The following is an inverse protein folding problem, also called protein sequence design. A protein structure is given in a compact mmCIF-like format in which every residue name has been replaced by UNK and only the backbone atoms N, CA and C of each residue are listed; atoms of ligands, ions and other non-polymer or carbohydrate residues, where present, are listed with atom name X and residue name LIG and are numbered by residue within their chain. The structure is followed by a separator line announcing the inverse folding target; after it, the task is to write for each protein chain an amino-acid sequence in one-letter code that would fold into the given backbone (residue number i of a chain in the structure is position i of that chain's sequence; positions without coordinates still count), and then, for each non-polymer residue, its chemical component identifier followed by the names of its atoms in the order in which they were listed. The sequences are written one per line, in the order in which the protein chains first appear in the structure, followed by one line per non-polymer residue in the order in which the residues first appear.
data_IF_273518905679
#
_entry.id   IF_273518905679
#
_cell.length_a   1.000
_cell.length_b   1.000
_cell.length_c   1.000
_cell.angle_alpha   90.00
_cell.angle_beta   90.00
_cell.angle_gamma   90.00
#
_symmetry.space_group_name_H-M   'P 1'
#
loop_
_entity.id
_entity.type
_entity.pdbx_description
1 polymer ?
#
# COMPACT_ATOMS: atom_id res chain seq x y z
N UNK A 1 19.76 -23.48 1.55
CA UNK A 1 20.93 -22.55 1.36
C UNK A 1 21.02 -21.89 -0.12
N UNK A 2 21.31 -22.71 -0.88
CA UNK A 2 21.22 -21.94 -2.67
C UNK A 2 20.46 -21.24 -3.09
N UNK A 3 19.71 -21.21 -2.37
CA UNK A 3 18.33 -20.36 -3.04
C UNK A 3 18.55 -19.29 -2.54
N UNK A 4 19.28 -18.80 -1.50
CA UNK A 4 18.98 -17.79 -0.81
C UNK A 4 20.08 -16.07 -1.01
N UNK A 5 21.44 -17.77 -1.59
CA UNK A 5 22.45 -17.17 -2.39
C UNK A 5 22.48 -16.27 -3.59
N UNK A 6 21.77 -17.35 -4.41
CA UNK A 6 21.16 -17.00 -5.79
C UNK A 6 20.66 -15.37 -5.72
N UNK A 7 19.38 -15.57 -5.04
CA UNK A 7 18.24 -14.17 -4.60
C UNK A 7 19.21 -13.47 -4.09
N UNK A 8 20.83 -13.66 -3.66
CA UNK A 8 21.84 -12.55 -3.57
C UNK A 8 22.46 -11.54 -4.75
N UNK A 9 22.93 -12.65 -5.23
CA UNK A 9 23.66 -12.53 -7.06
C UNK A 9 22.88 -11.73 -7.84
N UNK A 10 21.74 -12.24 -7.54
CA UNK A 10 20.29 -11.51 -8.62
C UNK A 10 20.33 -10.09 -8.07
N UNK A 11 20.13 -9.76 -7.36
CA UNK A 11 19.89 -8.55 -6.91
C UNK A 11 21.08 -7.90 -6.71
N UNK A 12 22.12 -8.15 -6.53
CA UNK A 12 22.96 -7.62 -6.75
C UNK A 12 23.67 -6.99 -8.09
N UNK A 13 23.73 -7.98 -9.35
CA UNK A 13 23.40 -7.42 -10.64
C UNK A 13 22.50 -6.60 -11.20
N UNK A 14 21.63 -6.84 -10.64
CA UNK A 14 20.20 -6.01 -11.10
C UNK A 14 21.01 -4.60 -11.49
N UNK A 15 20.65 -4.30 -10.38
CA UNK A 15 21.13 -2.86 -10.22
C UNK A 15 22.69 -2.16 -10.37
N UNK A 16 23.32 -3.05 -10.52
CA UNK A 16 24.80 -2.18 -11.51
C UNK A 16 24.51 -2.10 -12.68
N UNK A 17 23.50 -2.34 -13.74
CA UNK A 17 23.63 -2.65 -14.82
C UNK A 17 22.16 -0.84 -14.87
N UNK A 18 21.72 -0.63 -14.15
CA UNK A 18 20.35 0.36 -13.96
C UNK A 18 21.29 1.25 -13.27
N UNK A 19 22.23 1.26 -12.59
CA UNK A 19 22.89 2.26 -12.11
C UNK A 19 24.23 2.92 -13.47
N UNK A 20 24.74 2.16 -14.26
CA UNK A 20 25.45 1.88 -15.24
C UNK A 20 24.88 3.05 -16.64
N UNK A 21 23.62 2.72 -16.43
CA UNK A 21 23.12 3.32 -17.88
C UNK A 21 22.89 4.68 -17.45
N UNK A 22 21.71 5.14 -16.07
CA UNK A 22 21.26 6.34 -15.13
C UNK A 22 22.63 6.85 -15.34
N UNK A 23 23.71 6.40 -14.44
CA UNK A 23 24.80 7.74 -14.69
C UNK A 23 25.64 8.10 -15.80
N UNK A 24 25.26 7.20 -17.04
CA UNK A 24 25.35 7.97 -18.12
C UNK A 24 24.75 8.97 -18.76
N UNK A 25 23.69 8.83 -18.34
CA UNK A 25 22.74 10.76 -18.68
C UNK A 25 22.70 11.40 -17.32
N UNK A 26 22.71 11.00 -16.66
CA UNK A 26 22.93 11.80 -15.18
C UNK A 26 24.26 12.74 -14.93
N UNK A 27 25.17 12.31 -15.35
CA UNK A 27 26.41 12.91 -15.32
C UNK A 27 26.58 13.99 -15.71
N UNK A 28 26.66 14.06 -17.02
CA UNK A 28 26.20 15.28 -17.96
C UNK A 28 25.10 16.35 -17.57
N UNK A 29 23.98 16.20 -17.01
CA UNK A 29 23.33 17.12 -16.47
C UNK A 29 23.54 17.31 -15.14
N UNK A 30 24.52 17.05 -14.25
CA UNK A 30 24.89 17.21 -13.05
C UNK A 30 26.39 18.01 -13.43
N UNK A 31 26.95 17.82 -14.10
CA UNK A 31 27.81 18.84 -14.62
C UNK A 31 27.57 20.09 -14.89
N UNK A 32 26.06 20.17 -15.47
CA UNK A 32 25.60 21.47 -16.44
C UNK A 32 25.26 22.48 -15.25
N UNK A 33 24.69 21.38 -14.01
CA UNK A 33 24.12 22.43 -12.81
C UNK A 33 25.05 22.42 -11.84
N UNK A 34 25.95 23.89 -11.49
CA UNK A 34 26.26 24.25 -10.27
C UNK A 34 25.59 24.36 -9.55
N UNK A 35 26.00 23.59 -7.80
CA UNK A 35 25.30 23.24 -6.76
C UNK A 35 24.57 24.97 -6.19
N UNK A 36 23.66 25.47 -6.15
CA UNK A 36 23.56 25.44 -4.70
C UNK A 36 21.91 24.73 -4.43
N UNK A 37 21.58 25.44 -2.89
CA UNK A 37 20.16 25.43 -2.31
C UNK A 37 19.40 24.10 -2.76
N UNK A 38 19.66 22.81 -3.18
CA UNK A 38 18.28 21.35 -2.92
C UNK A 38 18.87 20.99 -1.58
N UNK A 39 19.76 21.35 -0.79
CA UNK A 39 19.83 20.64 0.90
C UNK A 39 19.13 21.61 1.55
N UNK A 40 18.41 22.70 1.32
CA UNK A 40 17.46 23.49 2.38
C UNK A 40 16.43 23.23 2.02
N UNK A 41 15.56 22.02 1.08
CA UNK A 41 14.68 22.04 1.10
C UNK A 41 14.27 20.64 1.37
N UNK A 42 15.02 20.06 2.21
CA UNK A 42 14.50 18.10 2.31
C UNK A 42 14.14 18.28 3.97
N UNK A 43 13.47 19.40 4.47
CA UNK A 43 12.40 19.30 5.58
C UNK A 43 11.29 18.47 5.31
N UNK A 44 11.24 17.37 5.30
CA UNK A 44 9.94 16.60 4.60
C UNK A 44 8.87 16.79 5.93
N UNK A 45 7.93 17.97 5.37
CA UNK A 45 6.60 17.83 6.24
C UNK A 45 5.66 16.40 6.60
N UNK A 46 5.64 16.19 7.55
CA UNK A 46 4.50 15.08 7.43
C UNK A 46 3.04 15.23 7.49
N UNK A 47 2.67 15.78 5.74
CA UNK A 47 1.40 16.40 6.21
C UNK A 47 0.32 14.87 6.09
N UNK A 48 -0.74 15.10 6.41
CA UNK A 48 -1.75 14.39 6.76
C UNK A 48 -2.21 13.56 5.48
N UNK A 49 -2.78 11.93 5.63
CA UNK A 49 -2.94 10.71 4.48
C UNK A 49 -4.14 11.78 3.06
N UNK A 50 -3.83 12.00 2.19
CA UNK A 50 -4.92 12.35 1.04
C UNK A 50 -5.18 11.13 0.05
N UNK A 51 -6.32 11.07 -0.07
CA UNK A 51 -6.70 9.97 -1.67
C UNK A 51 -5.51 9.91 -2.57
N UNK A 52 -5.68 9.07 -3.07
CA UNK A 52 -4.40 8.69 -3.73
C UNK A 52 -4.57 9.17 -5.42
N UNK A 53 -3.37 10.40 -5.68
CA UNK A 53 -3.41 10.84 -7.01
C UNK A 53 -2.45 9.71 -7.78
N UNK A 54 -2.70 9.54 -8.85
CA UNK A 54 -1.43 8.76 -9.83
C UNK A 54 -0.17 8.61 -9.62
N UNK A 55 0.26 10.24 -9.53
CA UNK A 55 1.48 11.17 -8.65
C UNK A 55 1.87 10.12 -7.73
N UNK A 56 0.99 9.77 -6.80
CA UNK A 56 1.96 8.86 -5.61
C UNK A 56 2.52 7.48 -6.06
N UNK A 57 1.78 6.97 -7.12
CA UNK A 57 2.81 5.87 -7.60
C UNK A 57 3.88 5.85 -8.68
N UNK A 58 3.84 6.98 -8.88
CA UNK A 58 5.31 7.00 -9.52
C UNK A 58 6.30 7.95 -8.66
N UNK A 59 6.30 8.07 -7.76
CA UNK A 59 7.07 8.70 -6.67
C UNK A 59 7.69 7.63 -5.99
N UNK A 60 6.81 6.61 -5.59
CA UNK A 60 6.85 5.30 -5.02
C UNK A 60 8.04 4.81 -5.90
N UNK A 61 7.85 4.26 -6.93
CA UNK A 61 8.11 3.42 -8.34
C UNK A 61 9.84 4.34 -8.32
N UNK A 62 9.77 5.75 -8.82
CA UNK A 62 11.05 6.57 -8.70
C UNK A 62 12.02 6.19 -7.49
N UNK A 63 11.42 6.23 -6.02
CA UNK A 63 12.18 5.96 -5.08
C UNK A 63 12.73 4.67 -5.04
N UNK A 64 12.48 3.49 -5.54
CA UNK A 64 12.69 2.14 -5.47
C UNK A 64 13.85 2.30 -6.43
N UNK A 65 13.71 2.60 -7.56
CA UNK A 65 14.39 3.12 -8.66
C UNK A 65 16.11 3.54 -8.29
N UNK A 66 15.83 4.27 -7.19
CA UNK A 66 16.49 5.54 -6.66
C UNK A 66 17.67 4.42 -6.34
N UNK A 67 16.66 3.69 -4.78
CA UNK A 67 17.57 2.92 -4.30
C UNK A 67 18.70 1.79 -4.59
N UNK A 68 17.67 1.21 -5.50
CA UNK A 68 18.50 0.39 -6.27
C UNK A 68 19.73 0.98 -7.20
N UNK A 69 19.67 2.22 -7.78
CA UNK A 69 20.60 2.86 -8.14
C UNK A 69 21.78 3.21 -7.14
N UNK A 70 21.38 3.30 -6.38
CA UNK A 70 22.78 4.65 -5.39
C UNK A 70 23.46 3.09 -4.33
N UNK A 71 22.98 2.45 -4.22
CA UNK A 71 23.83 0.97 -4.17
C UNK A 71 24.56 0.61 -4.86
N UNK A 72 24.57 1.14 -6.43
CA UNK A 72 25.26 0.42 -7.11
C UNK A 72 26.41 1.52 -7.82
N UNK A 73 25.78 2.62 -7.56
CA UNK A 73 26.68 4.09 -8.40
C UNK A 73 27.33 4.12 -6.70
N UNK A 74 27.33 3.27 -5.59
CA UNK A 74 28.17 3.76 -4.47
C UNK A 74 29.41 2.39 -4.17
N UNK A 75 29.60 1.60 -4.54
CA UNK A 75 30.45 0.35 -5.07
C UNK A 75 31.72 1.27 -5.83
N UNK A 76 32.49 1.23 -5.18
CA UNK A 76 33.87 1.98 -5.75
C UNK A 76 34.10 3.23 -5.93
N UNK A 77 33.31 4.31 -5.10
CA UNK A 77 33.29 5.71 -5.11
C UNK A 77 33.98 5.90 -3.40
N UNK A 78 35.23 6.09 -3.31
CA UNK A 78 35.35 7.02 -1.72
C UNK A 78 34.48 8.02 -0.85
N UNK A 79 33.86 8.06 -1.82
CA UNK A 79 32.31 9.40 -1.26
C UNK A 79 31.24 7.90 -0.63
N UNK A 80 31.62 7.96 0.64
CA UNK A 80 30.70 7.42 1.49
C UNK A 80 29.75 7.91 1.59
N UNK A 81 29.84 9.37 2.06
CA UNK A 81 28.56 9.95 2.31
C UNK A 81 27.42 9.61 1.03
N UNK A 82 27.70 10.25 -0.50
CA UNK A 82 26.57 9.88 -1.28
C UNK A 82 25.72 8.35 -1.26
N UNK A 83 26.43 7.33 -0.97
CA UNK A 83 26.01 5.94 -0.28
C UNK A 83 24.80 5.90 0.37
N UNK A 84 25.11 6.56 1.52
CA UNK A 84 24.23 6.59 3.22
C UNK A 84 22.95 7.83 2.56
N UNK A 85 23.05 8.64 2.13
CA UNK A 85 22.11 9.54 1.72
C UNK A 85 21.20 8.79 0.39
N UNK A 86 21.69 8.10 -0.32
CA UNK A 86 20.59 7.15 -1.58
C UNK A 86 20.36 6.17 -0.63
N UNK A 87 21.17 5.65 -0.09
CA UNK A 87 20.49 4.01 0.83
C UNK A 87 19.43 4.65 1.83
N UNK A 88 18.88 5.90 2.68
CA UNK A 88 18.32 6.28 3.61
C UNK A 88 17.16 6.85 2.68
N UNK A 89 17.22 7.20 1.40
CA UNK A 89 15.97 8.15 0.99
C UNK A 89 15.13 6.92 0.42
N UNK A 90 15.71 5.83 -0.60
CA UNK A 90 15.18 5.05 -0.77
C UNK A 90 14.63 3.67 0.48
N UNK A 91 15.14 3.54 1.15
CA UNK A 91 14.95 2.47 2.71
C UNK A 91 13.54 3.14 2.79
N UNK A 92 14.01 4.92 3.04
CA UNK A 92 12.00 5.58 3.84
C UNK A 92 11.26 5.40 2.82
N UNK A 93 11.49 5.74 1.59
CA UNK A 93 10.32 5.32 0.35
C UNK A 93 9.79 3.65 0.81
N UNK A 94 10.37 2.85 0.23
CA UNK A 94 10.33 1.47 0.62
C UNK A 94 9.41 0.90 2.31
N UNK A 95 10.08 1.73 3.43
CA UNK A 95 9.30 1.96 4.36
C UNK A 95 7.46 1.77 4.11
N UNK A 96 7.74 3.67 3.49
CA UNK A 96 6.30 3.86 3.63
C UNK A 96 5.59 3.32 2.67
N UNK A 97 6.27 2.78 1.56
CA UNK A 97 4.97 1.41 0.63
C UNK A 97 4.99 0.49 1.52
N UNK A 98 5.62 -0.14 2.46
CA UNK A 98 5.04 -1.73 3.20
C UNK A 98 4.19 -1.21 4.39
N UNK A 99 4.21 0.19 4.81
CA UNK A 99 3.27 0.68 5.93
C UNK A 99 1.95 1.33 5.18
N UNK A 100 2.12 1.84 3.36
CA UNK A 100 0.52 2.11 2.95
C UNK A 100 0.20 0.52 2.83
N UNK A 101 0.82 -0.57 2.66
CA UNK A 101 0.14 -1.64 1.67
C UNK A 101 -0.25 -2.84 2.87
N UNK A 102 0.48 -2.04 3.97
CA UNK A 102 -0.01 -2.83 5.54
C UNK A 102 -1.44 -1.68 6.01
N UNK A 103 -1.58 -0.92 5.69
CA UNK A 103 -2.72 -0.09 6.17
C UNK A 103 -3.82 -0.11 5.17
N UNK A 104 -3.70 -0.48 4.04
CA UNK A 104 -4.55 -0.56 3.18
C UNK A 104 -4.98 -2.10 3.24
N UNK A 105 -4.14 -3.16 3.49
CA UNK A 105 -5.13 -4.32 3.56
C UNK A 105 -5.55 -4.36 4.97
N UNK A 106 -5.58 -3.43 5.96
CA UNK A 106 -6.48 -3.50 7.57
C UNK A 106 -7.71 -2.54 6.18
N UNK A 107 -7.98 -2.05 6.15
CA UNK A 107 -9.04 -0.90 5.06
C UNK A 107 -10.02 -2.01 4.19
N UNK A 108 -9.03 -2.34 3.64
CA UNK A 108 -9.75 -3.97 2.76
C UNK A 108 -10.44 -4.82 3.23
N UNK A 109 -9.97 -5.17 4.41
CA UNK A 109 -10.61 -6.04 5.63
C UNK A 109 -11.50 -5.71 6.19
N UNK A 110 -11.80 -4.49 6.82
CA UNK A 110 -12.73 -3.39 7.16
C UNK A 110 -14.11 -3.52 6.48
N UNK A 111 -13.96 -2.81 5.13
CA UNK A 111 -14.38 -2.76 4.14
C UNK A 111 -15.26 -4.59 3.93
N UNK A 112 -14.52 -5.30 3.84
CA UNK A 112 -15.22 -6.86 3.33
C UNK A 112 -16.08 -7.08 5.03
N UNK A 113 -15.60 -6.74 6.27
CA UNK A 113 -16.27 -6.98 7.59
C UNK A 113 -17.59 -6.08 7.41
N UNK A 114 -17.43 -4.80 7.05
CA UNK A 114 -19.23 -4.62 6.65
C UNK A 114 -19.72 -5.00 6.39
N UNK A 115 -19.67 -5.76 5.22
CA UNK A 115 -20.41 -6.58 4.51
C UNK A 115 -21.09 -7.51 4.96
N UNK A 116 -20.12 -8.16 5.32
CA UNK A 116 -20.43 -9.45 6.53
C UNK A 116 -21.67 -8.87 7.71
N UNK A 117 -21.19 -7.91 8.21
CA UNK A 117 -21.75 -6.94 9.58
C UNK A 117 -23.00 -6.84 8.72
N UNK A 118 -23.13 -6.41 7.93
CA UNK A 118 -24.76 -6.08 7.32
C UNK A 118 -25.49 -7.01 6.92
N UNK A 119 -25.43 -7.78 5.89
CA UNK A 119 -26.22 -9.30 5.39
C UNK A 119 -26.11 -10.38 6.98
N UNK A 120 -25.07 -10.10 8.10
CA UNK A 120 -25.78 -10.94 8.95
C UNK A 120 -26.55 -10.22 9.83
N UNK A 121 -26.20 -8.99 10.20
CA UNK A 121 -27.37 -8.22 10.92
C UNK A 121 -29.05 -8.03 10.30
N UNK A 122 -28.83 -7.95 8.85
CA UNK A 122 -30.36 -8.30 8.38
C UNK A 122 -30.68 -9.79 8.12
N UNK A 123 -30.14 -10.83 8.23
CA UNK A 123 -30.29 -11.97 8.39
C UNK A 123 -31.01 -12.27 9.88
N UNK A 124 -30.13 -12.26 10.88
CA UNK A 124 -31.23 -11.98 12.10
C UNK A 124 -32.16 -11.06 13.02
N UNK A 125 -32.19 -10.21 12.12
CA UNK A 125 -33.53 -9.19 12.19
C UNK A 125 -34.70 -9.84 11.45
N UNK A 126 -34.50 -10.37 9.90
CA UNK A 126 -35.49 -11.75 9.42
C UNK A 126 -35.67 -12.49 10.56
N UNK A 127 -35.01 -12.76 11.48
CA UNK A 127 -35.40 -13.94 11.87
C UNK A 127 -35.87 -13.36 13.30
N UNK A 128 -36.31 -11.78 13.71
CA UNK A 128 -37.03 -11.23 14.71
C UNK A 128 -36.30 -10.64 15.67
N UNK A 129 -35.22 -10.98 15.93
CA UNK A 129 -34.19 -10.78 16.71
C UNK A 129 -34.26 -9.00 16.58
N UNK A 130 -33.87 -8.71 17.77
CA UNK A 130 -33.94 -7.29 18.01
C UNK A 130 -32.46 -6.66 17.50
N UNK A 131 -32.21 -5.82 17.20
CA UNK A 131 -30.56 -4.85 16.24
C UNK A 131 -29.48 -4.73 16.84
N UNK A 132 -30.16 -4.71 18.63
CA UNK A 132 -28.89 -4.95 19.81
C UNK A 132 -28.54 -6.37 19.33
N UNK A 133 -29.28 -7.34 19.38
CA UNK A 133 -28.83 -8.52 19.84
C UNK A 133 -28.12 -8.76 18.21
N UNK A 134 -28.93 -9.16 17.31
CA UNK A 134 -28.50 -8.98 15.75
C UNK A 134 -26.78 -8.80 15.51
N UNK A 135 -26.58 -7.15 16.53
CA UNK A 135 -24.88 -6.18 16.61
C UNK A 135 -24.55 -7.51 16.68
N UNK A 136 -24.70 -7.29 18.20
CA UNK A 136 -23.88 -8.23 18.94
C UNK A 136 -23.34 -9.78 18.88
N UNK A 137 -24.42 -10.31 18.16
CA UNK A 137 -24.08 -11.70 16.87
C UNK A 137 -22.67 -11.55 16.01
N UNK A 138 -23.04 -10.44 15.36
CA UNK A 138 -22.22 -10.07 14.12
C UNK A 138 -21.11 -9.96 14.07
N UNK A 139 -20.76 -9.45 15.34
CA UNK A 139 -19.51 -8.99 15.98
C UNK A 139 -18.67 -10.06 16.05
N UNK A 140 -18.95 -11.33 16.44
CA UNK A 140 -18.54 -12.38 16.20
C UNK A 140 -17.47 -12.60 14.67
N UNK A 141 -18.48 -12.60 13.80
CA UNK A 141 -18.11 -12.85 12.34
C UNK A 141 -17.27 -11.86 12.14
N UNK A 142 -17.06 -10.44 12.21
CA UNK A 142 -16.91 -9.37 12.06
C UNK A 142 -15.63 -8.94 12.72
N UNK A 143 -14.10 -9.78 12.69
CA UNK A 143 -12.82 -9.59 14.01
C UNK A 143 -12.43 -8.05 13.44
N UNK A 144 -11.71 -7.35 12.19
CA UNK A 144 -11.56 -6.34 12.42
C UNK A 144 -12.44 -5.17 12.84
N UNK A 145 -14.09 -5.01 12.67
CA UNK A 145 -15.02 -4.43 14.11
C UNK A 145 -15.73 -4.51 14.87
N UNK A 146 -15.01 -5.77 15.26
CA UNK A 146 -15.72 -6.38 16.82
C UNK A 146 -14.89 -5.33 17.36
N UNK A 147 -14.23 -4.62 17.94
CA UNK A 147 -13.91 -3.77 18.98
C UNK A 147 -14.78 -2.38 18.70
N UNK A 148 -14.88 -2.06 17.49
CA UNK A 148 -16.01 -0.91 17.06
C UNK A 148 -17.18 -0.85 17.13
N UNK A 149 -17.44 -2.01 17.26
CA UNK A 149 -19.26 -2.96 17.56
C UNK A 149 -19.10 -2.86 18.86
N UNK A 150 -18.49 -3.10 19.50
CA UNK A 150 -18.27 -3.44 21.26
C UNK A 150 -18.43 -2.17 21.76
N UNK A 151 -17.74 -1.50 21.43
CA UNK A 151 -17.61 0.47 21.63
C UNK A 151 -19.36 0.97 21.64
N UNK A 152 -19.63 0.91 20.47
CA UNK A 152 -20.93 1.09 19.84
C UNK A 152 -22.07 0.53 20.78
N UNK A 153 -21.57 -0.37 21.10
CA UNK A 153 -23.23 -1.27 22.12
C UNK A 153 -23.41 -0.90 23.50
N UNK A 154 -21.80 -0.09 23.75
CA UNK A 154 -21.42 0.09 25.25
C UNK A 154 -22.22 1.52 25.68
N UNK A 155 -22.66 1.95 24.10
CA UNK A 155 -23.46 3.32 24.13
C UNK A 155 -24.67 3.43 24.03
N UNK A 156 -25.14 1.71 23.53
CA UNK A 156 -26.68 1.12 23.40
C UNK A 156 -27.64 2.22 24.50
N UNK A 157 -27.69 1.85 25.43
CA UNK A 157 -28.44 2.65 26.94
C UNK A 157 -28.65 3.95 26.37
N UNK A 158 -27.71 5.28 25.50
CA UNK A 158 -27.83 6.16 25.29
C UNK A 158 -29.00 6.94 24.52
N UNK A 159 -29.70 5.45 23.74
CA UNK A 159 -30.37 5.15 22.45
C UNK A 159 -29.87 4.99 20.71
N UNK A 160 -30.42 3.71 20.62
CA UNK A 160 -29.54 3.14 19.15
C UNK A 160 -29.35 4.47 18.14
N UNK A 161 -29.91 6.03 18.25
CA UNK A 161 -29.52 6.31 16.98
C UNK A 161 -27.51 6.68 17.81
N UNK A 162 -27.53 6.78 18.63
CA UNK A 162 -25.93 7.46 18.87
C UNK A 162 -25.13 6.51 18.94
N UNK A 163 -25.49 4.89 19.44
CA UNK A 163 -24.72 4.29 19.42
C UNK A 163 -24.10 4.08 18.18
N UNK A 164 -25.34 3.81 16.72
CA UNK A 164 -24.81 3.73 15.86
C UNK A 164 -23.99 4.77 14.66
N UNK A 165 -24.14 6.21 14.92
CA UNK A 165 -23.56 7.45 15.14
C UNK A 165 -22.18 7.18 15.61
N UNK A 166 -21.75 6.37 16.80
CA UNK A 166 -20.46 6.55 17.21
C UNK A 166 -19.87 5.56 16.51
N UNK A 167 -20.77 4.58 16.01
CA UNK A 167 -20.19 3.04 14.90
C UNK A 167 -19.84 4.03 14.03
N UNK A 168 -20.34 4.89 13.17
CA UNK A 168 -20.04 5.06 11.85
C UNK A 168 -18.62 6.17 12.14
N UNK A 169 -18.24 7.07 13.54
CA UNK A 169 -17.23 7.81 13.57
C UNK A 169 -16.46 7.03 13.90
N UNK A 170 -16.11 5.44 14.51
CA UNK A 170 -14.91 4.35 14.52
C UNK A 170 -14.78 3.62 13.49
N UNK A 171 -15.48 3.29 12.37
CA UNK A 171 -15.57 3.10 11.47
C UNK A 171 -14.63 3.32 10.00
N UNK A 172 -14.72 5.10 10.49
CA UNK A 172 -14.06 6.11 9.79
C UNK A 172 -13.96 5.49 8.26
N UNK A 173 -15.05 4.90 7.53
CA UNK A 173 -15.49 4.61 5.82
C UNK A 173 -16.58 4.88 5.73
N UNK A 174 -16.86 5.31 4.23
CA UNK A 174 -17.56 5.60 3.70
C UNK A 174 -18.37 4.37 3.44
N UNK A 175 -18.13 3.16 3.41
CA UNK A 175 -19.31 2.27 3.95
C UNK A 175 -19.82 1.72 4.96
N UNK A 176 -19.15 2.72 6.41
CA UNK A 176 -19.48 2.38 7.43
C UNK A 176 -20.66 4.02 7.48
N UNK A 177 -20.50 4.77 6.81
CA UNK A 177 -21.32 5.57 6.73
C UNK A 177 -22.88 5.31 6.32
N UNK A 178 -22.79 4.28 4.62
CA UNK A 178 -23.73 3.72 4.07
C UNK A 178 -24.45 2.26 5.17
N UNK A 179 -23.34 2.17 5.91
CA UNK A 179 -24.11 1.01 7.18
C UNK A 179 -24.95 1.98 8.25
N UNK A 180 -23.82 2.40 8.58
CA UNK A 180 -24.84 3.20 9.77
C UNK A 180 -26.25 3.52 9.32
N UNK A 181 -26.40 4.65 8.14
CA UNK A 181 -27.59 5.16 8.01
C UNK A 181 -28.88 4.07 7.68
N UNK A 182 -28.35 2.97 7.11
CA UNK A 182 -29.19 1.86 6.86
C UNK A 182 -29.40 1.34 8.31
N UNK A 183 -28.65 0.96 8.90
CA UNK A 183 -29.24 0.19 10.24
C UNK A 183 -30.16 1.50 11.27
N UNK A 184 -30.25 2.51 11.18
CA UNK A 184 -30.46 3.37 11.88
C UNK A 184 -32.04 3.24 11.15
N UNK A 185 -32.19 3.66 9.88
CA UNK A 185 -33.45 3.36 8.95
C UNK A 185 -34.44 2.32 9.49
N UNK A 186 -33.54 0.97 9.49
CA UNK A 186 -33.96 -0.24 9.89
C UNK A 186 -34.64 -0.11 11.17
N UNK A 187 -33.89 0.33 12.33
CA UNK A 187 -34.36 0.64 13.60
C UNK A 187 -35.66 1.21 13.64
N UNK A 188 -35.70 2.60 13.26
CA UNK A 188 -36.68 3.19 12.91
C UNK A 188 -38.20 2.89 12.20
N UNK A 189 -37.64 2.03 11.10
CA UNK A 189 -39.30 1.79 10.52
C UNK A 189 -39.38 0.15 10.05
N UNK A 190 -38.74 -0.82 10.84
CA UNK A 190 -38.46 -1.76 10.82
C UNK A 190 -38.11 -2.39 9.53
N UNK A 191 -37.75 -4.08 9.46
CA UNK A 191 -37.46 -4.67 8.05
C UNK A 191 -38.38 -4.30 6.91
N UNK A 192 -39.55 -4.87 7.52
CA UNK A 192 -40.83 -5.49 6.19
C UNK A 192 -40.87 -4.06 5.05
N UNK A 193 -40.64 -2.50 5.58
CA UNK A 193 -40.79 -1.52 4.48
C UNK A 193 -39.71 -1.38 3.95
N UNK A 194 -38.27 -2.16 4.08
CA UNK A 194 -36.98 -0.99 3.61
C UNK A 194 -36.62 -2.17 2.21
N UNK A 195 -37.06 -3.04 2.10
CA UNK A 195 -36.88 -4.33 1.37
C UNK A 195 -36.31 -3.74 -0.11
N UNK A 196 -36.73 -2.81 -0.24
CA UNK A 196 -36.20 -2.00 -1.41
C UNK A 196 -35.27 -1.03 -1.39
N UNK A 197 -34.77 -0.64 -0.18
CA UNK A 197 -34.02 0.26 -0.11
C UNK A 197 -32.87 -0.66 0.55
N UNK A 198 -32.64 -1.82 0.97
CA UNK A 198 -32.11 -2.65 1.68
C UNK A 198 -31.04 -3.23 0.73
N UNK A 199 -32.21 -3.66 -0.64
CA UNK A 199 -32.03 -4.55 -1.64
C UNK A 199 -31.13 -3.52 -2.51
N UNK A 200 -31.79 -2.36 -2.48
CA UNK A 200 -30.43 -1.61 -3.34
C UNK A 200 -29.21 -1.02 -3.29
N UNK A 201 -28.68 -0.70 -1.86
CA UNK A 201 -27.52 -0.44 -1.10
C UNK A 201 -26.98 -1.67 -0.69
N UNK A 202 -27.76 -2.94 -0.40
CA UNK A 202 -26.90 -3.95 -0.65
C UNK A 202 -26.21 -4.68 -2.00
N UNK A 203 -27.19 -4.27 -3.30
CA UNK A 203 -26.82 -4.40 -4.34
C UNK A 203 -25.24 -3.38 -4.68
N UNK A 204 -25.41 -2.09 -4.47
CA UNK A 204 -24.02 -1.27 -4.04
C UNK A 204 -22.95 -1.61 -3.74
N UNK A 205 -22.82 -2.20 -1.88
CA UNK A 205 -21.83 -2.92 -0.91
C UNK A 205 -21.40 -4.19 -2.42
N UNK A 206 -22.26 -4.99 -2.90
CA UNK A 206 -21.89 -6.29 -3.73
C UNK A 206 -21.35 -5.73 -4.76
N UNK A 207 -21.63 -4.81 -5.55
CA UNK A 207 -20.76 -3.84 -6.67
C UNK A 207 -19.80 -3.63 -6.38
N UNK A 208 -18.99 -2.80 -5.11
CA UNK A 208 -17.84 -2.60 -4.47
C UNK A 208 -17.30 -3.65 -4.28
N UNK A 209 -17.55 -4.87 -3.66
CA UNK A 209 -16.95 -5.96 -3.40
C UNK A 209 -16.77 -7.19 -4.41
N UNK A 210 -17.48 -7.33 -5.47
CA UNK A 210 -17.10 -7.46 -6.58
C UNK A 210 -15.91 -6.89 -7.51
N UNK A 211 -16.00 -5.39 -7.52
CA UNK A 211 -14.97 -4.56 -8.02
C UNK A 211 -13.80 -5.06 -7.55
N UNK A 212 -13.90 -5.09 -6.25
CA UNK A 212 -12.38 -4.89 -5.41
C UNK A 212 -11.73 -6.75 -5.70
N UNK A 213 -12.82 -7.62 -5.53
CA UNK A 213 -12.50 -9.24 -5.92
C UNK A 213 -11.71 -9.05 -7.49
N UNK A 214 -12.39 -8.58 -8.98
CA UNK A 214 -12.21 -8.43 -10.29
C UNK A 214 -10.24 -7.68 -9.84
N UNK A 215 -10.28 -6.65 -9.02
CA UNK A 215 -9.00 -6.05 -9.05
C UNK A 215 -8.32 -6.99 -8.41
N UNK A 216 -8.19 -7.84 -7.19
CA UNK A 216 -7.79 -8.88 -6.64
C UNK A 216 -7.00 -9.79 -8.09
N UNK A 217 -8.34 -10.36 -8.18
CA UNK A 217 -8.02 -11.17 -9.27
C UNK A 217 -6.59 -11.02 -10.23
N UNK A 218 -7.28 -9.39 -10.87
CA UNK A 218 -6.24 -8.74 -11.98
C UNK A 218 -4.69 -8.93 -11.46
N UNK A 219 -4.48 -8.85 -10.41
CA UNK A 219 -3.21 -8.36 -9.43
C UNK A 219 -2.65 -9.69 -9.40
N UNK A 220 -3.58 -11.12 -9.21
CA UNK A 220 -2.58 -12.07 -9.22
C UNK A 220 -1.56 -12.65 -10.72
N UNK A 221 -1.55 -11.79 -11.74
CA UNK A 221 -1.17 -12.64 -12.90
C UNK A 221 0.33 -11.22 -13.09
N UNK A 222 -0.15 -10.20 -12.08
CA UNK A 222 1.07 -9.28 -12.13
C UNK A 222 2.16 -9.57 -11.11
N UNK A 223 1.66 -10.62 -10.36
CA UNK A 223 2.70 -10.77 -9.22
C UNK A 223 3.25 -12.02 -9.49
N UNK A 224 2.82 -13.15 -10.94
CA UNK A 224 3.13 -13.94 -11.91
C UNK A 224 4.51 -13.42 -12.54
N UNK A 225 4.14 -12.33 -13.05
CA UNK A 225 4.92 -11.66 -14.23
C UNK A 225 6.04 -10.93 -13.31
N UNK A 226 5.85 -10.26 -12.38
CA UNK A 226 6.82 -10.23 -11.56
C UNK A 226 8.40 -11.29 -11.04
N UNK A 227 7.77 -12.15 -10.69
CA UNK A 227 8.13 -13.26 -10.14
C UNK A 227 8.86 -13.56 -11.33
N UNK A 228 8.82 -13.87 -12.68
CA UNK A 228 9.24 -14.03 -13.78
C UNK A 228 10.00 -13.17 -14.07
N UNK A 229 10.08 -11.44 -13.90
CA UNK A 229 10.86 -11.18 -14.11
C UNK A 229 12.44 -10.49 -13.76
N UNK A 230 11.76 -11.28 -12.09
CA UNK A 230 12.97 -10.98 -10.76
C UNK A 230 14.39 -12.09 -11.60
N UNK A 231 14.12 -13.13 -12.33
CA UNK A 231 15.50 -14.09 -12.77
C UNK A 231 15.74 -13.25 -13.74
N UNK A 232 15.24 -12.51 -14.79
CA UNK A 232 15.74 -11.85 -16.25
C UNK A 232 16.34 -10.55 -15.49
N UNK A 233 15.44 -9.77 -14.67
CA UNK A 233 16.62 -8.47 -14.40
C UNK A 233 17.55 -9.28 -13.57
N UNK A 234 17.58 -10.03 -13.19
CA UNK A 234 19.18 -10.71 -12.40
C UNK A 234 20.24 -10.87 -13.18
N UNK A 235 20.17 -11.29 -14.38
CA UNK A 235 21.12 -11.64 -15.81
C UNK A 235 21.11 -10.25 -16.54
N UNK A 236 20.07 -9.66 -16.74
CA UNK A 236 20.53 -8.25 -17.33
C UNK A 236 21.61 -7.92 -15.88
N UNK A 237 21.32 -7.61 -14.55
CA UNK A 237 22.16 -7.22 -13.73
C UNK A 237 23.66 -7.54 -13.83
N UNK A 238 23.87 -9.14 -13.85
CA UNK A 238 25.26 -9.49 -13.77
C UNK A 238 26.08 -9.38 -15.08
N UNK A 239 25.27 -9.09 -16.05
CA UNK A 239 25.89 -8.49 -17.41
C UNK A 239 26.67 -7.49 -17.50
N UNK A 240 25.14 -6.57 -16.90
CA UNK A 240 25.57 -4.93 -16.89
C UNK A 240 26.83 -4.88 -15.89
N UNK A 241 26.71 -5.47 -14.93
CA UNK A 241 27.76 -5.38 -13.28
C UNK A 241 28.78 -5.70 -13.99
N UNK A 242 29.45 -6.23 -14.90
CA UNK A 242 30.70 -7.19 -15.34
C UNK A 242 31.29 -6.35 -16.32
N UNK A 243 30.47 -5.84 -17.56
CA UNK A 243 30.67 -4.46 -18.23
C UNK A 243 31.06 -3.29 -17.18
N UNK A 244 30.24 -2.87 -15.92
CA UNK A 244 30.82 -1.76 -15.30
C UNK A 244 32.43 -2.31 -14.53
N UNK A 245 32.31 -3.21 -14.55
CA UNK A 245 33.57 -3.52 -13.45
C UNK A 245 35.11 -3.72 -14.91
N UNK A 246 34.32 -4.01 -15.53
CA UNK A 246 35.87 -3.74 -16.98
C UNK A 246 35.77 -2.92 -17.21
N UNK A 247 35.02 -1.38 -17.27
CA UNK A 247 34.85 -0.37 -17.61
C UNK A 247 36.29 0.97 -16.70
N UNK A 248 35.54 0.08 -15.66
CA UNK A 248 36.15 0.94 -13.83
C UNK A 248 37.98 0.66 -14.61
N UNK A 249 38.12 -0.93 -14.81
CA UNK A 249 39.37 -1.04 -14.78
C UNK A 249 39.99 -0.15 -16.08
N UNK A 250 39.77 -0.78 -16.97
CA UNK A 250 40.12 0.53 -18.57
C UNK A 250 40.23 1.55 -18.08
N UNK A 251 39.64 2.33 -17.47
CA UNK A 251 39.71 3.77 -16.88
C UNK A 251 40.86 3.61 -16.33
N UNK A 252 40.94 3.22 -14.95
CA UNK A 252 42.05 3.38 -14.06
C UNK A 252 43.24 2.94 -15.17
N UNK A 253 43.53 1.85 -16.07
CA UNK A 253 44.84 1.87 -16.65
C UNK A 253 44.95 2.87 -17.89
N UNK A 254 43.74 3.54 -18.08
CA UNK A 254 44.25 4.73 -19.03
C UNK A 254 44.45 6.04 -17.64
N UNK A 255 44.58 5.45 -16.70
CA UNK A 255 45.30 7.01 -15.53
C UNK A 255 44.33 8.14 -15.64
N UNK A 256 42.67 8.05 -15.74
CA UNK A 256 41.73 8.63 -15.59
C UNK A 256 41.43 9.45 -14.14
N UNK A 257 42.25 8.08 -13.38
CA UNK A 257 41.36 7.70 -11.97
C UNK A 257 42.69 7.48 -11.10
N UNK A 258 43.41 8.62 -10.80
CA UNK A 258 44.38 8.31 -9.68
C UNK A 258 44.09 8.69 -8.43
#
# INVERSE_FOLDING_TARGET
MIEQALIGVVASGIGIGAAAVMWMFVNPLVQRYPKPAVFKAASFQFTHPRQWDDSDRASVIAGLIGTIFALLTTWGTGNEATAVCVFGVGMAVGAKLLFRWRVNGIRSARKRDIIILFETVELYMRAGMPLHHALAVAKVLTPSLRKDITYALGYWPSGPAKALEILRERIDLSEGDILASLLMQIDQVGIEHLEGVVRREGKRLEQMRTAADRARINARPLFIVMYRALPLMACLGMVAGTFFMYAMQVMREAGLFG
#
